data_IF_522684167425
#
_entry.id   IF_522684167425
#
_cell.length_a   1.000
_cell.length_b   1.000
_cell.length_c   1.000
_cell.angle_alpha   90.00
_cell.angle_beta   90.00
_cell.angle_gamma   90.00
#
_symmetry.space_group_name_H-M   'P 1'
#
loop_
_entity.id
_entity.type
_entity.pdbx_description
1 polymer ?
#
# COMPACT_ATOMS: atom_id res chain seq x y z
N UNK A 1 20.33 17.14 16.09
CA UNK A 1 20.69 18.35 15.11
C UNK A 1 20.01 19.79 16.46
N UNK A 2 21.13 21.03 16.45
CA UNK A 2 20.21 21.99 17.11
C UNK A 2 19.49 23.22 16.26
N UNK A 3 19.06 22.74 14.83
CA UNK A 3 18.30 23.39 13.94
C UNK A 3 17.35 22.49 12.93
N UNK A 4 16.08 22.61 13.28
CA UNK A 4 15.27 22.01 12.24
C UNK A 4 14.97 22.92 11.59
N UNK A 5 14.48 22.58 9.86
CA UNK A 5 14.50 23.18 8.82
C UNK A 5 13.20 22.59 8.41
N UNK A 6 11.88 22.90 7.66
CA UNK A 6 11.39 22.77 7.32
C UNK A 6 11.33 22.57 5.60
N UNK A 7 11.32 21.74 5.06
CA UNK A 7 11.75 21.75 3.61
C UNK A 7 10.60 21.85 2.76
N UNK A 8 9.54 20.92 3.02
CA UNK A 8 7.94 21.19 2.52
C UNK A 8 7.19 20.38 3.07
N UNK A 9 6.04 20.88 3.59
CA UNK A 9 5.09 20.65 4.16
C UNK A 9 3.30 20.22 3.60
N UNK A 10 2.46 19.50 3.96
CA UNK A 10 1.36 19.25 3.17
C UNK A 10 0.33 20.24 2.61
N UNK A 11 0.23 21.50 2.98
CA UNK A 11 0.15 22.43 2.61
C UNK A 11 0.28 22.54 0.86
N UNK A 12 1.32 22.20 0.53
CA UNK A 12 2.18 22.84 -0.61
C UNK A 12 1.87 21.58 -1.86
N UNK A 13 1.15 20.40 -1.49
CA UNK A 13 1.46 19.17 -2.00
C UNK A 13 -0.15 18.99 -2.35
N UNK A 14 -0.52 18.82 -3.98
CA UNK A 14 -1.37 18.37 -4.60
C UNK A 14 -1.81 17.55 -5.26
N UNK A 15 -2.27 17.07 -5.76
CA UNK A 15 -2.41 15.80 -6.62
C UNK A 15 -3.15 14.48 -5.74
N UNK A 16 -2.14 13.22 -6.72
CA UNK A 16 -2.38 12.30 -6.12
C UNK A 16 -2.21 11.76 -4.20
N UNK A 17 -1.48 12.76 -3.97
CA UNK A 17 -1.44 13.18 -2.43
C UNK A 17 -2.79 13.64 -1.61
N UNK A 18 -3.43 13.64 -2.41
CA UNK A 18 -5.10 14.03 -1.93
C UNK A 18 -5.42 12.44 -1.95
N UNK A 19 -5.87 11.63 -0.03
CA UNK A 19 -7.18 10.81 -0.32
C UNK A 19 -8.00 10.99 -1.57
N UNK A 20 -7.75 9.90 -2.47
CA UNK A 20 -8.96 9.64 -4.07
C UNK A 20 -10.49 9.02 -3.42
N UNK A 21 -10.60 8.30 -4.19
CA UNK A 21 -11.80 7.75 -3.86
C UNK A 21 -11.74 6.79 -2.44
N UNK A 22 -11.17 6.50 -2.03
CA UNK A 22 -10.94 5.68 -0.58
C UNK A 22 -11.13 6.73 0.36
N UNK A 23 -11.08 8.04 0.60
CA UNK A 23 -10.84 8.79 1.67
C UNK A 23 -11.50 10.20 1.55
N UNK A 24 -12.29 10.76 2.87
CA UNK A 24 -12.49 12.36 2.82
C UNK A 24 -12.21 13.07 1.84
N UNK A 25 -11.93 13.89 0.78
CA UNK A 25 -11.32 14.59 0.13
C UNK A 25 -12.02 16.28 0.51
N UNK A 26 -13.43 16.11 1.31
CA UNK A 26 -14.11 16.94 1.38
C UNK A 26 -13.96 17.50 3.22
N UNK A 27 -13.23 18.67 3.67
CA UNK A 27 -13.51 19.31 4.88
C UNK A 27 -14.51 19.52 4.96
N UNK A 28 -15.62 19.80 4.38
CA UNK A 28 -17.00 19.99 4.86
C UNK A 28 -18.17 18.64 4.57
N UNK A 29 -17.40 17.61 4.57
CA UNK A 29 -18.35 16.45 4.52
C UNK A 29 -17.70 15.60 5.88
N UNK A 30 -17.09 16.27 6.69
CA UNK A 30 -16.76 15.95 7.70
C UNK A 30 -16.99 15.51 8.57
N UNK A 31 -17.55 14.85 9.52
CA UNK A 31 -18.84 15.02 10.67
C UNK A 31 -17.75 15.78 11.92
N UNK A 32 -16.62 15.61 11.89
CA UNK A 32 -15.75 16.01 12.99
C UNK A 32 -15.68 17.53 12.60
N UNK A 33 -15.38 17.93 11.26
CA UNK A 33 -15.31 19.08 11.33
C UNK A 33 -16.44 19.56 11.34
N UNK A 34 -17.91 19.46 10.75
CA UNK A 34 -19.09 19.82 11.47
C UNK A 34 -19.76 20.11 12.61
N UNK A 35 -18.81 19.10 13.61
CA UNK A 35 -19.31 18.92 15.11
C UNK A 35 -18.52 20.01 15.50
N UNK A 36 -17.35 20.84 15.17
CA UNK A 36 -16.13 21.03 15.66
C UNK A 36 -15.61 22.98 15.00
N UNK A 37 -16.45 22.97 14.05
CA UNK A 37 -16.10 24.21 13.40
C UNK A 37 -16.75 25.46 14.29
N UNK A 38 -17.79 25.22 14.98
CA UNK A 38 -18.34 26.02 15.89
C UNK A 38 -17.60 26.58 16.78
N UNK A 39 -16.28 25.76 17.45
CA UNK A 39 -15.16 26.14 18.11
C UNK A 39 -14.04 26.42 17.37
N UNK A 40 -14.22 26.80 16.31
CA UNK A 40 -12.69 26.90 15.26
C UNK A 40 -12.68 28.34 15.87
N UNK A 41 -11.19 29.45 16.22
CA UNK A 41 -11.01 30.13 15.82
C UNK A 41 -10.17 30.61 15.07
N UNK A 42 -10.26 31.26 14.28
CA UNK A 42 -9.62 31.47 12.96
C UNK A 42 -8.68 32.54 12.92
N UNK A 43 -8.39 33.40 14.02
CA UNK A 43 -7.05 34.27 14.23
C UNK A 43 -6.32 33.74 15.06
N UNK A 44 -6.68 32.35 16.10
CA UNK A 44 -5.63 31.70 16.59
C UNK A 44 -5.34 30.29 15.93
N UNK A 45 -5.60 29.96 14.88
CA UNK A 45 -5.96 28.87 14.69
C UNK A 45 -5.95 27.71 15.46
N UNK A 46 -7.04 27.67 16.76
CA UNK A 46 -7.28 26.85 18.02
C UNK A 46 -8.41 26.57 17.98
N UNK A 47 -9.05 25.68 18.78
CA UNK A 47 -10.00 25.43 18.99
C UNK A 47 -10.63 25.46 20.30
N UNK A 48 -11.19 26.53 20.45
CA UNK A 48 -11.81 27.29 22.29
C UNK A 48 -12.87 25.80 22.82
N UNK A 49 -12.79 24.76 23.09
CA UNK A 49 -13.38 23.82 23.64
C UNK A 49 -14.09 24.19 24.92
N UNK A 50 -15.73 23.75 25.09
CA UNK A 50 -16.50 23.79 25.98
C UNK A 50 -15.29 23.12 27.27
N UNK A 51 -15.77 23.40 28.38
CA UNK A 51 -15.22 23.06 29.84
C UNK A 51 -15.30 21.09 29.99
N UNK A 52 -16.50 20.82 29.41
CA UNK A 52 -17.31 19.33 29.05
C UNK A 52 -16.42 18.86 28.24
N UNK A 53 -15.76 19.27 27.19
CA UNK A 53 -15.04 18.61 26.04
C UNK A 53 -13.66 18.47 26.29
N UNK A 54 -13.23 19.20 27.09
CA UNK A 54 -12.04 19.38 27.45
C UNK A 54 -10.87 17.74 28.62
N UNK A 55 -12.25 17.40 28.95
CA UNK A 55 -11.88 15.92 29.67
C UNK A 55 -12.22 14.79 29.23
N UNK A 56 -12.07 14.41 27.84
CA UNK A 56 -11.77 13.29 27.21
C UNK A 56 -10.67 12.61 27.57
N UNK A 57 -10.61 11.37 28.39
CA UNK A 57 -9.56 10.67 28.76
C UNK A 57 -8.50 10.37 27.18
N UNK A 58 -7.47 11.13 27.53
CA UNK A 58 -6.55 11.09 25.85
C UNK A 58 -6.51 11.75 24.99
N UNK A 59 -7.62 12.97 25.17
CA UNK A 59 -7.66 13.88 24.44
C UNK A 59 -7.11 15.13 24.45
N UNK A 60 -5.94 15.85 24.22
CA UNK A 60 -5.83 17.11 24.63
C UNK A 60 -6.34 17.91 23.83
N UNK A 61 -6.85 19.55 24.55
CA UNK A 61 -7.19 20.36 23.22
C UNK A 61 -6.77 20.49 22.07
N UNK A 62 -4.90 20.77 22.07
CA UNK A 62 -4.03 20.75 21.17
C UNK A 62 -3.85 19.34 20.30
N UNK A 63 -4.50 18.05 20.86
CA UNK A 63 -4.32 17.23 19.75
C UNK A 63 -5.73 17.48 19.06
N UNK A 64 -6.73 17.54 19.43
CA UNK A 64 -8.31 18.51 18.80
C UNK A 64 -7.67 19.14 17.71
N UNK A 65 -7.33 19.75 18.44
CA UNK A 65 -6.67 21.26 17.01
C UNK A 65 -6.01 20.60 15.98
N UNK A 66 -5.34 20.18 16.15
CA UNK A 66 -3.94 19.92 15.27
C UNK A 66 -4.97 18.71 14.28
N UNK A 67 -5.85 17.47 14.90
CA UNK A 67 -6.78 16.90 14.13
C UNK A 67 -7.45 17.99 13.43
N UNK A 68 -8.75 18.90 13.98
CA UNK A 68 -9.08 19.68 13.25
C UNK A 68 -8.54 20.46 11.77
N UNK A 69 -7.59 20.80 12.12
CA UNK A 69 -6.29 20.98 11.26
C UNK A 69 -5.92 20.26 10.06
N UNK A 70 -5.52 18.94 10.17
CA UNK A 70 -5.47 18.20 9.49
C UNK A 70 -7.09 17.76 8.58
N UNK A 71 -7.90 18.21 8.77
CA UNK A 71 -9.39 17.36 8.14
C UNK A 71 -8.66 18.20 6.40
N UNK A 72 -9.06 17.37 5.47
CA UNK A 72 -8.97 18.02 4.33
C UNK A 72 -7.73 17.85 3.38
N UNK A 73 -6.52 17.66 4.80
CA UNK A 73 -5.45 18.34 3.93
C UNK A 73 -4.85 16.63 3.86
N UNK A 74 -3.85 16.59 2.30
CA UNK A 74 -2.96 15.69 2.43
C UNK A 74 -2.23 15.32 3.35
N UNK A 75 -2.27 14.16 3.51
CA UNK A 75 -1.26 12.98 4.51
C UNK A 75 -0.07 12.77 3.58
N UNK A 76 1.18 13.15 4.30
CA UNK A 76 2.44 13.19 3.87
C UNK A 76 3.28 12.53 4.56
N UNK A 77 4.34 11.37 4.33
CA UNK A 77 5.11 10.96 5.72
C UNK A 77 6.07 10.08 4.76
N UNK A 78 7.19 9.17 5.59
CA UNK A 78 8.27 8.49 4.91
C UNK A 78 9.36 9.09 4.36
N UNK A 79 9.55 9.97 4.59
CA UNK A 79 11.01 10.80 3.88
C UNK A 79 11.94 10.46 3.88
N UNK A 80 12.51 9.65 2.48
CA UNK A 80 13.47 9.18 2.08
C UNK A 80 14.40 10.02 0.86
N UNK A 81 15.98 9.97 1.77
CA UNK A 81 16.87 10.49 0.59
C UNK A 81 17.70 10.00 -0.16
N UNK A 82 17.57 10.21 -1.97
CA UNK A 82 18.90 9.22 -1.89
C UNK A 82 19.52 10.67 -3.10
N UNK A 83 20.70 10.09 -3.50
CA UNK A 83 21.31 10.91 -4.01
C UNK A 83 22.16 10.23 -5.78
N UNK A 84 21.50 10.74 -6.58
CA UNK A 84 22.33 10.20 -8.19
C UNK A 84 22.71 11.25 -8.97
N UNK A 85 24.11 11.45 -9.04
CA UNK A 85 24.96 12.37 -9.89
C UNK A 85 25.20 13.55 -8.40
N UNK A 86 24.68 14.41 -9.20
CA UNK A 86 24.41 15.78 -8.71
C UNK A 86 23.28 16.13 -7.93
N UNK A 87 22.33 15.29 -8.28
CA UNK A 87 21.19 15.32 -7.97
C UNK A 87 20.67 15.03 -6.82
N UNK A 88 19.69 15.29 -5.38
CA UNK A 88 18.94 15.17 -4.65
C UNK A 88 17.72 14.50 -4.69
N UNK A 89 17.37 13.44 -4.50
CA UNK A 89 15.96 13.06 -4.40
C UNK A 89 15.25 13.20 -2.84
N UNK A 90 14.24 13.91 -2.93
CA UNK A 90 13.79 13.53 -1.37
C UNK A 90 12.40 12.99 -1.74
N UNK A 91 12.50 11.46 -1.34
CA UNK A 91 11.28 10.67 -1.60
C UNK A 91 9.85 10.75 -0.47
N UNK A 92 9.02 10.69 -0.49
CA UNK A 92 7.79 11.09 0.46
C UNK A 92 6.59 9.77 -0.21
N UNK A 93 6.11 9.36 0.79
CA UNK A 93 4.90 9.03 0.77
C UNK A 93 3.40 9.52 1.10
N UNK A 94 2.00 8.98 0.87
CA UNK A 94 1.35 9.63 0.82
C UNK A 94 0.13 8.84 -0.19
N UNK A 95 -1.61 8.74 -0.61
CA UNK A 95 -1.67 9.36 0.94
C UNK A 95 -2.16 8.68 2.15
N UNK A 96 -1.65 7.90 2.42
CA UNK A 96 -1.71 6.76 3.96
C UNK A 96 -2.06 4.87 3.00
N UNK A 97 -1.37 4.22 3.86
CA UNK A 97 -1.40 2.97 3.83
C UNK A 97 -2.64 2.17 3.45
N UNK A 98 -3.23 2.71 4.55
CA UNK A 98 -5.03 2.19 4.37
C UNK A 98 -5.74 2.25 2.99
N UNK A 99 -4.89 2.96 1.88
CA UNK A 99 -5.49 3.42 0.78
C UNK A 99 -4.86 2.44 -0.22
N UNK A 100 -5.61 1.88 -1.46
CA UNK A 100 -4.85 1.22 -2.70
C UNK A 100 -3.80 2.44 -3.31
N UNK A 101 -4.30 3.32 -2.89
CA UNK A 101 -3.59 4.49 -3.49
C UNK A 101 -2.45 4.95 -3.39
N UNK A 102 -1.93 4.04 -2.10
CA UNK A 102 -0.15 4.73 -1.48
C UNK A 102 0.43 4.46 -2.34
N UNK A 103 1.19 5.15 -2.45
CA UNK A 103 2.16 5.58 -3.39
C UNK A 103 3.75 6.61 -2.81
N UNK A 104 4.57 6.49 -3.55
CA UNK A 104 5.92 7.66 -3.53
C UNK A 104 6.07 8.75 -4.58
N UNK A 105 5.93 10.01 -4.20
CA UNK A 105 6.64 11.10 -4.80
C UNK A 105 8.01 11.09 -4.66
N UNK A 106 8.44 12.53 -5.36
CA UNK A 106 9.64 12.93 -5.47
C UNK A 106 9.78 13.93 -5.64
N UNK A 107 10.66 14.86 -4.68
CA UNK A 107 10.98 16.37 -5.11
C UNK A 107 12.25 16.26 -5.26
N UNK A 108 13.31 16.93 -6.05
CA UNK A 108 14.38 17.08 -6.92
C UNK A 108 15.10 18.47 -6.11
N UNK A 109 16.34 18.42 -5.99
CA UNK A 109 17.49 19.38 -5.71
C UNK A 109 19.06 19.24 -5.62
N UNK A 110 19.36 20.19 -6.31
CA UNK A 110 21.13 20.06 -6.58
C UNK A 110 21.72 20.17 -5.09
N UNK A 111 20.76 20.39 -3.84
CA UNK A 111 21.52 21.12 -2.32
C UNK A 111 20.45 20.20 -1.29
N UNK A 112 21.05 19.61 -0.36
CA UNK A 112 20.42 18.60 0.58
C UNK A 112 19.09 19.30 1.39
N UNK A 113 19.52 20.16 1.42
CA UNK A 113 18.59 21.47 2.08
C UNK A 113 17.64 22.26 1.51
N UNK A 114 17.63 21.75 -0.65
CA UNK A 114 16.43 22.82 -1.13
C UNK A 114 17.28 24.02 -2.13
N UNK A 115 16.86 24.78 -2.59
CA UNK A 115 15.45 24.50 -2.98
C UNK A 115 15.05 23.06 -3.51
N UNK A 116 13.83 22.75 -3.27
CA UNK A 116 13.34 21.66 -3.77
C UNK A 116 12.43 21.87 -5.13
N UNK A 117 12.08 21.02 -6.07
CA UNK A 117 11.48 20.87 -6.90
C UNK A 117 10.42 19.72 -7.36
N UNK A 118 9.03 19.68 -7.22
CA UNK A 118 8.36 18.33 -7.41
C UNK A 118 8.86 17.78 -9.04
N UNK A 119 8.81 16.77 -8.88
CA UNK A 119 9.18 15.73 -9.94
C UNK A 119 7.55 15.72 -11.08
N UNK A 120 7.88 16.33 -12.33
CA UNK A 120 6.38 16.60 -13.07
C UNK A 120 6.09 14.88 -12.97
N UNK A 121 6.48 13.66 -13.02
CA UNK A 121 6.13 12.49 -12.92
C UNK A 121 5.92 12.01 -11.75
N UNK A 122 4.66 12.41 -10.88
CA UNK A 122 4.74 12.10 -9.73
C UNK A 122 3.02 11.53 -9.60
N UNK A 123 2.73 10.01 -9.38
CA UNK A 123 3.91 9.72 -8.23
C UNK A 123 5.03 8.63 -9.16
N UNK A 124 6.26 8.43 -8.50
CA UNK A 124 7.39 7.56 -9.40
C UNK A 124 7.34 6.16 -8.52
N UNK A 125 6.57 6.25 -7.52
CA UNK A 125 5.67 4.68 -7.45
C UNK A 125 4.74 4.47 -7.16
N UNK A 126 3.72 3.88 -7.64
CA UNK A 126 2.49 3.80 -7.39
C UNK A 126 2.21 2.47 -8.19
N UNK A 127 1.05 1.36 -7.41
CA UNK A 127 0.60 0.70 -7.92
C UNK A 127 -0.89 0.59 -7.20
N UNK A 128 -1.97 1.06 -7.81
CA UNK A 128 -3.59 1.29 -7.17
C UNK A 128 -3.98 -0.27 -8.27
N UNK A 129 -3.91 -0.83 -9.21
CA UNK A 129 -4.08 -1.88 -8.92
C UNK A 129 -3.86 -3.29 -9.06
N UNK A 130 -4.70 -4.41 -9.51
CA UNK A 130 -3.55 -5.93 -9.53
C UNK A 130 -3.77 -6.80 -8.14
N UNK A 131 -3.33 -7.67 -7.84
CA UNK A 131 -3.76 -8.61 -6.39
C UNK A 131 -3.24 -7.80 -5.22
N UNK A 132 -1.89 -7.18 -5.29
CA UNK A 132 -1.18 -6.72 -4.17
C UNK A 132 -0.98 -4.95 -4.38
N UNK A 133 -1.60 -3.97 -3.50
CA UNK A 133 -1.82 -2.84 -4.38
C UNK A 133 -1.29 -2.15 -3.33
N UNK A 134 -0.91 -0.97 -3.07
CA UNK A 134 -0.14 0.42 -2.33
C UNK A 134 1.12 0.44 -3.40
N UNK A 135 2.31 0.69 -2.68
CA UNK A 135 3.88 1.12 -3.20
C UNK A 135 4.41 2.54 -2.80
N UNK A 136 3.74 2.72 -1.00
CA UNK A 136 4.53 3.98 -0.30
C UNK A 136 5.60 3.59 0.86
N UNK A 137 5.79 4.53 1.18
CA UNK A 137 6.90 4.61 2.22
C UNK A 137 7.87 3.93 2.25
N UNK A 138 8.36 4.21 0.91
CA UNK A 138 9.94 2.95 0.15
C UNK A 138 11.10 3.83 0.58
N UNK A 139 11.97 3.11 0.38
CA UNK A 139 13.47 3.58 -0.11
C UNK A 139 14.27 2.98 -1.57
N UNK A 140 15.02 4.21 -1.72
CA UNK A 140 15.43 3.86 -3.12
C UNK A 140 17.43 3.36 -2.68
N UNK A 141 17.64 2.26 -3.04
CA UNK A 141 19.03 1.95 -2.88
C UNK A 141 19.54 1.60 -4.38
N UNK A 142 20.96 1.36 -3.94
CA UNK A 142 21.72 0.72 -5.30
C UNK A 142 22.07 -0.63 -4.51
N UNK A 143 22.75 -1.55 -5.85
CA UNK A 143 22.68 -3.10 -5.39
C UNK A 143 24.93 -3.35 -5.70
N UNK A 144 25.13 -4.00 -5.44
CA UNK A 144 26.66 -3.99 -5.38
C UNK A 144 26.84 -4.26 -7.48
N UNK A 145 25.75 -4.29 -8.14
CA UNK A 145 25.99 -4.24 -9.42
C UNK A 145 25.96 -3.31 -10.11
N UNK A 146 25.09 -2.00 -8.66
CA UNK A 146 24.91 -0.67 -9.37
C UNK A 146 23.37 -0.47 -9.94
N UNK A 147 22.60 -1.48 -9.98
CA UNK A 147 20.98 -1.57 -10.34
C UNK A 147 20.20 -0.82 -8.80
N UNK A 148 19.52 0.17 -9.40
CA UNK A 148 18.81 0.73 -8.01
C UNK A 148 17.47 -0.44 -8.08
N UNK A 149 17.08 -0.39 -6.98
CA UNK A 149 15.99 -0.78 -6.38
C UNK A 149 15.12 0.41 -5.48
N UNK A 150 13.71 0.23 -5.60
CA UNK A 150 12.73 0.59 -4.27
C UNK A 150 12.30 -0.24 -3.66
N UNK A 151 11.96 -0.70 -2.11
CA UNK A 151 12.01 -1.17 -1.42
C UNK A 151 10.60 -0.14 -1.00
N UNK A 152 9.24 -0.85 -1.11
CA UNK A 152 7.97 -0.03 -0.83
C UNK A 152 7.31 -0.83 0.34
N UNK A 153 6.34 -0.55 0.96
CA UNK A 153 5.42 -1.26 1.77
C UNK A 153 4.06 -1.55 0.49
N UNK A 154 3.62 -2.44 0.62
CA UNK A 154 2.42 -3.63 -0.07
C UNK A 154 1.61 -4.06 0.97
N UNK A 155 0.24 -3.31 0.32
CA UNK A 155 -0.76 -3.65 0.98
C UNK A 155 -1.54 -5.15 0.84
N UNK A 156 -1.25 -5.87 1.69
CA UNK A 156 -2.34 -7.35 1.29
C UNK A 156 -3.42 -7.97 2.07
N UNK A 157 -3.21 -7.40 2.97
CA UNK A 157 -4.49 -7.56 3.89
C UNK A 157 -5.72 -6.91 3.38
N UNK A 158 -6.97 -7.67 4.05
CA UNK A 158 -8.04 -7.13 3.53
C UNK A 158 -8.93 -6.88 5.43
N UNK A 159 -8.29 -7.53 6.46
CA UNK A 159 -8.73 -7.84 7.88
C UNK A 159 -8.04 -6.43 8.45
N UNK A 160 -6.92 -6.02 8.31
CA UNK A 160 -6.18 -5.24 9.04
C UNK A 160 -5.60 -4.17 7.93
N UNK A 161 -5.75 -2.61 7.53
CA UNK A 161 -5.20 -1.90 7.18
C UNK A 161 -3.78 -1.29 6.85
N UNK A 162 -3.27 -2.19 8.40
CA UNK A 162 -1.88 -1.97 8.70
C UNK A 162 -0.97 -3.24 8.55
N UNK A 163 -1.27 -4.14 8.04
CA UNK A 163 -0.61 -5.21 7.29
C UNK A 163 0.07 -5.36 6.19
N UNK A 164 1.16 -5.10 6.02
CA UNK A 164 2.02 -4.61 5.36
C UNK A 164 3.23 -6.24 4.84
N UNK A 165 3.57 -5.71 3.19
CA UNK A 165 4.65 -6.75 3.01
C UNK A 165 5.66 -5.71 2.25
N UNK A 166 6.72 -6.29 1.92
CA UNK A 166 7.72 -5.53 0.95
C UNK A 166 7.51 -5.90 -0.05
N UNK A 167 7.53 -4.64 -1.12
CA UNK A 167 7.42 -5.34 -2.79
C UNK A 167 8.72 -4.11 -2.89
N UNK A 168 9.66 -5.34 -4.04
CA UNK A 168 10.74 -5.12 -4.49
C UNK A 168 10.59 -4.18 -5.82
N UNK A 169 11.10 -3.46 -6.06
CA UNK A 169 10.74 -3.04 -8.01
C UNK A 169 12.07 -2.72 -8.21
N UNK A 170 12.74 -2.48 -9.87
CA UNK A 170 13.63 -2.04 -10.34
C UNK A 170 13.21 -0.42 -10.47
N UNK A 171 14.30 0.02 -10.28
CA UNK A 171 14.09 1.63 -10.74
C UNK A 171 15.20 2.25 -11.54
N UNK A 172 14.99 3.12 -12.34
CA UNK A 172 16.04 3.60 -12.86
C UNK A 172 16.44 5.06 -13.06
N UNK A 173 17.05 6.16 -13.86
CA UNK A 173 17.30 7.71 -13.80
C UNK A 173 17.12 7.58 -15.01
N UNK A 174 16.56 8.45 -15.95
CA UNK A 174 16.15 8.32 -17.54
C UNK A 174 17.16 9.27 -17.33
N UNK A 175 17.61 10.10 -19.06
CA UNK A 175 18.21 10.55 -19.39
C UNK A 175 17.85 12.17 -18.87
N UNK A 176 16.64 12.40 -18.68
CA UNK A 176 16.70 14.00 -17.95
C UNK A 176 16.33 14.00 -16.52
N UNK A 177 17.12 12.95 -15.78
CA UNK A 177 17.46 12.60 -14.64
C UNK A 177 16.35 12.92 -13.67
N UNK A 178 14.28 12.14 -14.34
CA UNK A 178 13.37 11.83 -13.79
C UNK A 178 14.07 10.41 -13.10
N UNK A 179 13.41 10.31 -11.73
CA UNK A 179 13.51 9.11 -11.14
C UNK A 179 12.17 8.40 -11.15
N UNK A 180 12.15 7.12 -12.08
CA UNK A 180 10.91 6.16 -12.70
C UNK A 180 11.53 4.97 -11.93
N UNK A 181 10.12 3.97 -11.64
CA UNK A 181 9.69 2.82 -10.83
C UNK A 181 9.04 1.46 -11.81
N UNK A 182 9.46 0.50 -11.93
CA UNK A 182 8.97 -0.45 -13.02
C UNK A 182 8.61 -1.27 -11.66
N UNK A 183 7.18 -1.03 -12.01
CA UNK A 183 5.87 -1.64 -10.57
C UNK A 183 5.25 -3.00 -11.70
N UNK A 184 5.77 -3.67 -12.75
CA UNK A 184 5.33 -4.63 -13.20
C UNK A 184 5.59 -6.15 -12.52
N UNK A 185 6.49 -5.75 -11.63
CA UNK A 185 6.81 -7.42 -10.50
C UNK A 185 5.90 -7.26 -9.43
N UNK A 186 5.28 -6.85 -9.18
CA UNK A 186 4.70 -6.60 -7.64
C UNK A 186 3.78 -7.84 -7.46
N UNK A 187 2.98 -8.49 -8.41
CA UNK A 187 2.54 -9.70 -7.98
C UNK A 187 3.10 -10.83 -8.45
N UNK A 188 3.82 -10.88 -8.99
CA UNK A 188 4.21 -12.49 -9.54
C UNK A 188 6.28 -12.39 -9.00
N UNK A 189 6.22 -13.81 -8.71
CA UNK A 189 7.67 -14.43 -8.43
C UNK A 189 8.35 -13.83 -9.93
N UNK A 190 9.79 -13.28 -9.52
CA UNK A 190 10.85 -12.77 -10.35
C UNK A 190 12.42 -12.92 -10.16
N UNK A 191 12.98 -13.48 -11.01
CA UNK A 191 14.43 -13.43 -10.50
C UNK A 191 14.94 -12.03 -10.53
N UNK A 192 15.71 -11.76 -9.49
CA UNK A 192 16.90 -10.71 -9.43
C UNK A 192 17.90 -11.32 -10.46
N UNK A 193 18.59 -10.69 -11.41
CA UNK A 193 19.38 -10.78 -11.91
C UNK A 193 20.62 -10.34 -11.29
N UNK A 194 21.68 -11.08 -11.58
CA UNK A 194 22.90 -11.06 -10.95
C UNK A 194 24.12 -10.60 -11.91
N UNK A 195 23.74 -9.08 -11.88
CA UNK A 195 24.50 -8.63 -12.76
C UNK A 195 23.93 -7.16 -12.79
N UNK A 196 24.35 -6.38 -13.85
CA UNK A 196 23.61 -5.00 -14.10
C UNK A 196 22.85 -5.27 -15.27
N UNK A 197 21.53 -4.52 -15.17
CA UNK A 197 20.52 -4.62 -16.18
C UNK A 197 20.08 -3.25 -16.39
N UNK A 198 18.96 -2.98 -17.18
CA UNK A 198 18.47 -1.92 -17.37
C UNK A 198 17.02 -2.23 -16.90
N UNK A 199 16.53 -1.15 -15.81
CA UNK A 199 15.34 -1.37 -14.91
C UNK A 199 13.63 -0.92 -15.91
N UNK A 200 14.28 0.07 -16.86
CA UNK A 200 13.03 -0.24 -17.95
C UNK A 200 12.78 -1.56 -18.65
N UNK A 201 13.24 -2.02 -19.24
CA UNK A 201 13.93 -2.90 -20.39
C UNK A 201 13.25 -4.41 -19.13
N UNK A 202 13.16 -4.39 -17.85
CA UNK A 202 12.70 -5.65 -17.11
C UNK A 202 10.93 -5.85 -17.13
N UNK A 203 10.93 -7.09 -17.96
CA UNK A 203 9.43 -7.77 -17.72
C UNK A 203 8.93 -8.45 -16.76
N UNK A 204 8.23 -9.11 -16.96
CA UNK A 204 7.57 -10.28 -15.98
C UNK A 204 7.75 -11.34 -17.12
N UNK A 205 8.56 -12.77 -16.22
CA UNK A 205 8.70 -13.64 -17.48
C UNK A 205 7.53 -14.27 -17.41
N UNK A 206 6.15 -14.14 -16.40
CA UNK A 206 5.20 -14.52 -16.46
C UNK A 206 3.99 -13.71 -17.02
N UNK A 207 2.84 -14.59 -17.89
CA UNK A 207 1.67 -13.88 -18.22
C UNK A 207 0.54 -14.35 -17.18
N UNK A 208 -0.20 -13.71 -17.16
CA UNK A 208 -1.58 -14.44 -16.26
C UNK A 208 -2.05 -15.19 -16.99
N UNK A 209 -2.90 -16.48 -17.11
CA UNK A 209 -3.40 -16.77 -17.80
C UNK A 209 -4.83 -17.20 -17.44
N UNK A 210 -4.88 -17.29 -15.82
CA UNK A 210 -6.09 -17.18 -14.90
C UNK A 210 -7.18 -16.05 -15.16
N UNK A 211 -6.42 -14.61 -15.18
CA UNK A 211 -7.60 -13.43 -14.81
C UNK A 211 -8.70 -13.38 -15.37
N UNK A 212 -9.92 -13.51 -14.98
CA UNK A 212 -11.43 -13.74 -15.17
C UNK A 212 -11.91 -14.47 -15.70
N UNK A 213 -11.29 -15.79 -16.04
CA UNK A 213 -11.26 -16.84 -16.51
C UNK A 213 -12.75 -17.65 -15.68
N UNK A 214 -13.31 -18.50 -16.52
CA UNK A 214 -14.53 -18.99 -16.20
C UNK A 214 -14.16 -19.97 -15.03
N UNK A 215 -14.59 -20.12 -13.74
CA UNK A 215 -14.37 -20.75 -12.77
C UNK A 215 -15.73 -21.58 -12.37
N UNK A 216 -15.48 -22.68 -12.09
CA UNK A 216 -16.28 -23.53 -11.32
C UNK A 216 -16.03 -23.91 -9.82
N UNK A 217 -16.86 -24.50 -9.01
CA UNK A 217 -15.75 -25.24 -7.57
C UNK A 217 -16.82 -26.54 -7.13
N UNK A 218 -16.86 -27.24 -6.36
CA UNK A 218 -17.14 -28.23 -5.70
C UNK A 218 -18.45 -27.77 -4.60
N UNK A 219 -18.28 -26.52 -3.91
CA UNK A 219 -18.91 -25.66 -3.20
C UNK A 219 -18.64 -24.11 -2.94
N UNK A 220 -19.29 -23.87 -2.52
CA UNK A 220 -19.04 -22.18 -2.37
C UNK A 220 -19.89 -21.61 -0.91
N UNK A 221 -19.17 -21.13 0.05
CA UNK A 221 -19.60 -20.64 1.58
C UNK A 221 -20.04 -19.49 0.88
N UNK A 222 -21.61 -19.72 1.95
CA UNK A 222 -21.93 -18.07 1.87
C UNK A 222 -21.46 -16.64 1.79
N UNK A 223 -21.78 -15.75 1.16
CA UNK A 223 -21.06 -14.38 0.62
C UNK A 223 -19.64 -14.95 -0.08
N UNK A 224 -19.33 -15.54 -0.56
CA UNK A 224 -17.68 -16.49 -1.73
C UNK A 224 -18.49 -16.69 -3.05
N UNK A 225 -17.88 -16.35 -3.49
CA UNK A 225 -17.85 -16.87 -5.13
C UNK A 225 -16.47 -17.07 -5.74
N UNK A 226 -16.62 -18.31 -6.76
CA UNK A 226 -15.48 -18.67 -7.57
C UNK A 226 -14.65 -17.76 -8.01
N UNK A 227 -15.21 -16.75 -8.82
CA UNK A 227 -14.68 -15.83 -9.73
C UNK A 227 -14.21 -15.11 -8.65
N UNK A 228 -13.85 -14.82 -7.59
CA UNK A 228 -13.18 -14.27 -6.51
C UNK A 228 -11.93 -15.12 -6.13
N UNK A 229 -11.35 -16.09 -6.79
CA UNK A 229 -10.38 -16.68 -6.75
C UNK A 229 -9.30 -16.34 -8.24
N UNK A 230 -10.08 -15.58 -8.93
CA UNK A 230 -9.22 -15.05 -10.32
C UNK A 230 -9.60 -13.75 -10.91
N UNK A 231 -9.94 -12.70 -9.61
CA UNK A 231 -10.25 -11.27 -9.89
C UNK A 231 -9.21 -10.60 -9.86
N UNK A 232 -8.21 -11.09 -9.60
CA UNK A 232 -6.57 -10.19 -9.07
C UNK A 232 -6.95 -9.14 -8.25
N UNK A 233 -7.99 -9.25 -7.16
CA UNK A 233 -8.30 -8.57 -6.17
C UNK A 233 -7.89 -9.70 -4.63
N UNK A 234 -7.51 -9.01 -3.87
CA UNK A 234 -6.41 -9.48 -2.78
C UNK A 234 -8.01 -9.46 -1.59
N UNK A 235 -8.57 -8.62 -1.61
CA UNK A 235 -10.27 -8.53 -0.95
C UNK A 235 -11.15 -9.40 -0.79
N UNK A 236 -11.02 -9.93 -1.92
CA UNK A 236 -11.79 -11.27 -2.03
C UNK A 236 -11.55 -12.56 -2.11
N UNK A 237 -12.22 -13.46 -1.85
CA UNK A 237 -11.72 -15.04 -2.01
C UNK A 237 -12.60 -15.80 -1.91
N UNK A 238 -12.50 -17.24 -2.70
CA UNK A 238 -13.27 -18.29 -2.61
C UNK A 238 -13.14 -19.08 -1.49
N UNK A 239 -14.32 -19.30 -0.71
CA UNK A 239 -14.08 -20.33 0.21
C UNK A 239 -15.00 -21.34 -0.40
N UNK A 240 -14.77 -22.60 0.13
CA UNK A 240 -15.61 -23.61 0.38
C UNK A 240 -16.56 -24.09 1.02
N UNK A 241 -18.04 -24.33 0.96
CA UNK A 241 -18.91 -24.51 2.22
C UNK A 241 -18.64 -25.31 2.83
N UNK A 242 -18.00 -26.70 2.81
CA UNK A 242 -17.15 -26.78 3.91
C UNK A 242 -15.17 -27.24 4.16
N UNK A 243 -14.77 -27.71 4.94
CA UNK A 243 -13.23 -28.06 5.34
C UNK A 243 -13.18 -29.38 5.26
N UNK A 244 -14.07 -30.17 4.59
CA UNK A 244 -14.07 -31.77 4.60
C UNK A 244 -12.97 -31.86 3.25
N UNK A 245 -12.16 -32.77 3.10
CA UNK A 245 -11.11 -33.39 1.99
C UNK A 245 -12.21 -33.52 0.83
N UNK A 246 -11.55 -33.20 -0.25
CA UNK A 246 -12.50 -33.43 -1.94
C UNK A 246 -13.37 -32.14 -2.39
N UNK A 247 -13.30 -31.16 -1.73
CA UNK A 247 -13.24 -29.37 -1.90
C UNK A 247 -12.31 -29.22 -3.01
N UNK A 248 -12.92 -28.56 -4.17
CA UNK A 248 -12.30 -28.20 -5.71
C UNK A 248 -12.71 -26.93 -6.27
N UNK A 249 -11.60 -26.15 -6.72
CA UNK A 249 -11.95 -25.22 -7.24
C UNK A 249 -10.96 -25.68 -9.22
N UNK A 250 -11.77 -24.98 -10.20
CA UNK A 250 -11.50 -25.17 -11.23
C UNK A 250 -11.57 -24.47 -12.47
N UNK A 251 -10.37 -23.77 -12.85
CA UNK A 251 -10.09 -22.62 -13.98
C UNK A 251 -10.27 -23.17 -15.20
N UNK A 252 -11.53 -22.59 -15.78
CA UNK A 252 -11.22 -23.01 -17.56
C UNK A 252 -10.43 -22.10 -18.10
N UNK A 253 -8.84 -22.42 -18.38
CA UNK A 253 -8.70 -21.40 -19.64
C UNK A 253 -8.80 -20.79 -20.70
N UNK A 254 -9.74 -21.83 -21.57
CA UNK A 254 -10.53 -21.53 -22.83
C UNK A 254 -9.47 -21.96 -23.93
N UNK A 255 -8.57 -22.71 -23.81
CA UNK A 255 -7.98 -23.41 -24.87
C UNK A 255 -6.48 -24.26 -24.13
N UNK A 256 -5.86 -24.52 -25.02
CA UNK A 256 -4.46 -25.14 -24.48
C UNK A 256 -3.61 -24.15 -24.25
N UNK A 257 -3.39 -24.48 -22.98
CA UNK A 257 -1.72 -23.43 -22.61
C UNK A 257 -0.85 -23.72 -21.78
N UNK A 258 0.44 -23.53 -22.40
CA UNK A 258 1.65 -23.97 -21.63
C UNK A 258 1.59 -23.31 -19.98
N UNK A 259 1.07 -24.27 -19.19
CA UNK A 259 1.18 -23.32 -17.46
C UNK A 259 2.63 -24.00 -17.31
N UNK A 260 3.19 -22.71 -16.72
CA UNK A 260 4.59 -23.02 -16.09
C UNK A 260 4.96 -22.89 -14.84
N UNK A 261 3.87 -22.53 -13.79
CA UNK A 261 3.44 -22.16 -12.92
C UNK A 261 1.91 -21.89 -12.24
N UNK A 262 1.76 -22.20 -11.21
CA UNK A 262 0.28 -21.83 -10.38
C UNK A 262 1.07 -21.68 -9.22
N UNK A 263 0.20 -20.06 -8.86
CA UNK A 263 0.36 -19.78 -7.40
C UNK A 263 -0.86 -19.64 -6.79
N UNK A 264 -0.58 -19.98 -5.47
CA UNK A 264 -2.19 -20.40 -4.90
C UNK A 264 -1.75 -19.23 -3.80
N UNK A 265 -2.44 -18.12 -3.50
CA UNK A 265 -2.67 -17.27 -2.55
C UNK A 265 -4.12 -17.73 -1.45
N UNK A 266 -3.50 -18.34 -0.03
CA UNK A 266 -4.47 -18.43 0.91
C UNK A 266 -4.77 -17.24 1.56
N UNK A 267 -6.44 -17.10 1.55
CA UNK A 267 -7.09 -15.79 2.12
C UNK A 267 -6.85 -16.12 3.85
N UNK A 268 -6.40 -15.23 4.44
CA UNK A 268 -6.30 -14.72 6.12
C UNK A 268 -7.64 -14.55 6.82
N UNK A 269 -8.24 -15.67 6.19
CA UNK A 269 -10.16 -15.34 6.88
C UNK A 269 -9.75 -15.96 8.44
N UNK A 270 -10.51 -15.08 9.08
CA UNK A 270 -10.75 -15.60 10.60
C UNK A 270 -9.56 -15.40 11.15
N UNK A 271 -8.31 -15.09 10.28
CA UNK A 271 -6.93 -15.14 11.49
C UNK A 271 -7.39 -14.15 12.47
N UNK A 272 -6.89 -14.38 14.17
CA UNK A 272 -6.87 -13.94 14.95
C UNK A 272 -5.32 -13.47 15.57
N UNK A 273 -5.12 -12.42 15.67
CA UNK A 273 -3.57 -12.07 16.17
C UNK A 273 -3.56 -11.61 17.58
N UNK A 274 -2.98 -12.47 18.23
CA UNK A 274 -2.86 -12.23 19.68
C UNK A 274 -1.28 -11.39 20.04
N UNK A 275 -1.54 -9.87 20.31
CA UNK A 275 -0.24 -9.03 20.27
C UNK A 275 -0.16 -9.18 22.22
N UNK A 276 1.07 -9.32 22.35
CA UNK A 276 1.84 -8.68 23.79
C UNK A 276 0.51 -7.69 24.36
N UNK A 277 0.31 -8.16 25.88
CA UNK A 277 -0.05 -6.74 26.14
C UNK A 277 0.25 -5.61 26.25
N UNK A 278 1.39 -5.52 25.84
CA UNK A 278 2.38 -4.06 26.10
C UNK A 278 3.07 -3.48 24.71
N UNK A 279 2.53 -4.20 23.61
CA UNK A 279 2.92 -3.71 22.38
C UNK A 279 1.74 -2.36 21.79
N UNK A 280 1.99 -1.88 21.66
CA UNK A 280 1.11 -0.34 21.76
C UNK A 280 -0.17 -0.34 21.97
N UNK A 281 -0.30 -0.47 23.38
CA UNK A 281 -1.22 -0.28 24.55
C UNK A 281 -2.33 0.34 23.69
N UNK A 282 -3.05 -0.56 22.97
CA UNK A 282 -5.25 0.15 22.76
C UNK A 282 -5.61 -1.10 21.70
N UNK A 283 -6.70 -0.57 21.93
CA UNK A 283 -8.12 -1.51 21.17
C UNK A 283 -7.38 -2.10 19.69
N UNK A 284 -6.71 -1.88 19.25
CA UNK A 284 -6.39 -2.94 17.70
C UNK A 284 -6.03 -4.26 18.35
N UNK A 285 -6.63 -4.61 19.14
CA UNK A 285 -6.47 -5.84 19.89
C UNK A 285 -7.41 -7.37 19.37
N UNK A 286 -7.43 -7.28 18.25
CA UNK A 286 -8.44 -8.59 17.58
C UNK A 286 -7.25 -9.10 16.31
N UNK A 287 -6.38 -8.46 16.69
CA UNK A 287 -5.67 -9.71 15.77
C UNK A 287 -5.10 -10.92 16.75
N UNK A 288 -5.40 -11.74 16.26
CA UNK A 288 -4.73 -13.21 16.89
C UNK A 288 -4.16 -13.90 15.55
N UNK A 289 -2.92 -13.83 15.67
CA UNK A 289 -1.98 -15.07 14.69
C UNK A 289 -2.21 -16.37 15.60
N UNK A 290 -2.69 -17.32 14.69
CA UNK A 290 -2.16 -18.49 15.10
C UNK A 290 -0.68 -18.61 14.75
N UNK A 291 0.60 -18.78 15.77
CA UNK A 291 1.56 -18.94 15.90
C UNK A 291 1.83 -19.88 15.40
N UNK A 292 1.49 -21.24 15.19
CA UNK A 292 1.13 -22.25 15.06
C UNK A 292 1.21 -22.83 13.41
N UNK A 293 2.54 -23.31 12.90
CA UNK A 293 2.53 -23.65 11.44
C UNK A 293 1.11 -24.41 10.88
N UNK A 294 0.23 -23.65 10.13
CA UNK A 294 -1.00 -24.36 9.20
C UNK A 294 -0.32 -24.77 8.07
N UNK A 295 -0.22 -26.17 8.27
CA UNK A 295 -0.18 -26.97 7.02
C UNK A 295 -1.41 -27.47 5.93
N UNK A 296 -1.45 -26.76 5.01
CA UNK A 296 -2.60 -26.84 3.81
C UNK A 296 -2.01 -27.90 2.56
N UNK A 297 -3.14 -29.02 2.42
CA UNK A 297 -2.52 -29.66 1.51
C UNK A 297 -3.98 -30.13 0.67
N UNK A 298 -3.41 -29.92 -0.70
CA UNK A 298 -4.01 -29.56 -1.65
C UNK A 298 -3.12 -30.22 -2.79
N UNK A 299 -3.77 -30.91 -3.73
CA UNK A 299 -3.40 -31.37 -5.48
C UNK A 299 -3.62 -30.35 -6.41
N UNK A 300 -2.68 -30.28 -7.08
CA UNK A 300 -3.00 -29.19 -8.51
C UNK A 300 -2.69 -30.60 -9.48
N UNK A 301 -3.99 -30.77 -10.38
CA UNK A 301 -4.17 -31.03 -11.55
C UNK A 301 -4.72 -30.47 -12.56
N UNK A 302 -4.15 -30.97 -14.18
CA UNK A 302 -4.20 -29.75 -15.01
C UNK A 302 -5.08 -30.73 -16.14
N UNK A 303 -5.69 -30.84 -16.91
CA UNK A 303 -6.13 -31.43 -17.97
C UNK A 303 -6.43 -30.44 -19.55
N UNK A 304 -6.56 -31.37 -20.19
CA UNK A 304 -6.75 -30.78 -21.95
C UNK A 304 -8.32 -31.51 -22.47
N UNK A 305 -9.28 -30.75 -22.62
CA UNK A 305 -10.79 -31.19 -22.81
C UNK A 305 -10.48 -31.30 -24.18
#
# INVERSE_FOLDING_TARGET
>A
GEKQELIFGNETVLGYERPGNNGIVDREASVLYQSMKQFYDPETGKLNLPPQMAGIPGLSAESLTAMFNAIGKPYIEGAFMTKHGDTYYLQYACPGTQYNTYADGVYTSRSPLGPFVRQASNPFSAKPGGFITGAGHGSTIADIYGNWWHASTMRISVSYDFERRVGLFPVGFDKDGVLYCNQNFADYPHRIPAGKFDAASQQPEWMLLSYKKPVTASSTAENSSPELAVNEDCRGWWSAAGAEPGEWLCVDLGKDSDVRAIQVNMADEKLVVDFPADSYGDDRKTRHIETRPQISHYTVETSVN
#
